data_IF_640703347379
#
_entry.id   IF_640703347379
#
_cell.length_a   1.000
_cell.length_b   1.000
_cell.length_c   1.000
_cell.angle_alpha   90.00
_cell.angle_beta   90.00
_cell.angle_gamma   90.00
#
_symmetry.space_group_name_H-M   'P 1'
#
loop_
_entity.id
_entity.type
_entity.pdbx_description
1 polymer ?
#
# COMPACT_ATOMS: atom_id res chain seq x y z
N UNK A 1 10.80 11.12 -20.93
CA UNK A 1 9.95 9.96 -20.24
C UNK A 1 9.11 9.27 -21.43
N UNK A 2 9.35 7.88 -21.42
CA UNK A 2 8.63 6.96 -22.51
C UNK A 2 7.44 6.24 -21.27
N UNK A 3 6.36 6.90 -21.64
CA UNK A 3 5.39 6.83 -20.14
C UNK A 3 4.96 5.03 -20.20
N UNK A 4 4.92 4.41 -21.14
CA UNK A 4 4.44 2.93 -21.07
C UNK A 4 5.49 2.27 -20.11
N UNK A 5 6.73 2.34 -20.23
CA UNK A 5 7.99 1.82 -19.85
C UNK A 5 8.15 2.21 -18.29
N UNK A 6 8.01 3.68 -18.03
CA UNK A 6 7.78 4.29 -16.73
C UNK A 6 6.66 3.68 -16.20
N UNK A 7 5.41 4.05 -16.08
CA UNK A 7 4.74 2.69 -15.80
C UNK A 7 4.33 1.32 -15.32
N UNK A 8 5.05 0.93 -16.33
CA UNK A 8 5.42 -0.46 -15.78
C UNK A 8 6.14 -1.07 -14.83
N UNK A 9 7.32 0.04 -15.07
CA UNK A 9 8.23 0.27 -13.80
C UNK A 9 7.62 0.52 -12.44
N UNK A 10 7.00 1.78 -12.20
CA UNK A 10 5.92 1.70 -11.29
C UNK A 10 4.74 0.65 -10.70
N UNK A 11 4.30 0.16 -11.54
CA UNK A 11 3.28 -1.03 -11.03
C UNK A 11 4.20 -2.33 -10.77
N UNK A 12 5.32 -2.89 -11.06
CA UNK A 12 6.09 -3.68 -10.69
C UNK A 12 6.45 -3.12 -9.30
N UNK A 13 7.41 -1.85 -9.18
CA UNK A 13 7.95 -1.65 -7.89
C UNK A 13 6.65 -1.56 -6.73
N UNK A 14 5.69 -0.98 -7.00
CA UNK A 14 4.39 -1.13 -6.38
C UNK A 14 3.71 -2.15 -5.65
N UNK A 15 4.00 -3.65 -6.99
CA UNK A 15 3.63 -4.80 -6.84
C UNK A 15 4.66 -5.48 -5.60
N UNK A 16 5.59 -5.11 -5.91
CA UNK A 16 6.86 -5.88 -5.01
C UNK A 16 6.80 -4.76 -3.03
N UNK A 17 6.21 -3.73 -3.05
CA UNK A 17 6.66 -3.00 -2.09
C UNK A 17 5.28 -3.46 -1.55
N UNK A 18 4.20 -3.62 -1.56
CA UNK A 18 2.91 -4.02 -1.57
C UNK A 18 2.88 -5.55 -0.77
N UNK A 19 3.43 -6.81 -1.46
CA UNK A 19 3.81 -7.76 -1.25
C UNK A 19 4.57 -8.04 0.25
N UNK A 20 5.56 -7.20 0.47
CA UNK A 20 6.38 -7.08 1.22
C UNK A 20 6.21 -6.19 2.06
N UNK A 21 4.53 -5.71 2.58
CA UNK A 21 4.41 -5.10 3.33
C UNK A 21 3.31 -6.03 3.94
N UNK A 22 2.57 -7.19 2.91
CA UNK A 22 1.91 -8.45 3.78
C UNK A 22 1.78 -9.12 3.44
N UNK A 23 3.66 -9.96 3.36
CA UNK A 23 4.34 -11.11 3.50
C UNK A 23 3.93 -11.79 5.09
N UNK A 24 4.23 -11.21 5.66
CA UNK A 24 4.11 -11.88 7.13
C UNK A 24 2.75 -11.11 7.55
N UNK A 25 1.70 -10.97 7.28
CA UNK A 25 0.73 -10.33 8.01
C UNK A 25 -0.59 -11.12 8.12
N UNK A 26 -1.05 -11.83 8.83
CA UNK A 26 -2.22 -12.72 9.40
C UNK A 26 -3.71 -11.02 8.77
N UNK A 27 -4.14 -11.25 7.79
CA UNK A 27 -5.30 -10.65 7.65
C UNK A 27 -6.98 -11.05 8.54
N UNK A 28 -6.72 -10.63 9.75
CA UNK A 28 -7.77 -10.71 10.60
C UNK A 28 -9.35 -10.56 10.00
N UNK A 29 -10.10 -11.32 9.97
CA UNK A 29 -11.59 -11.12 9.60
C UNK A 29 -12.31 -9.72 10.41
N UNK A 30 -12.91 -9.13 9.24
CA UNK A 30 -13.19 -7.78 9.57
C UNK A 30 -14.48 -7.52 10.68
N UNK A 31 -14.64 -8.48 11.58
CA UNK A 31 -15.55 -8.27 12.71
C UNK A 31 -14.24 -8.07 13.76
N UNK A 32 -14.24 -6.35 14.30
CA UNK A 32 -14.13 -5.62 15.79
C UNK A 32 -13.30 -5.12 15.78
N UNK A 33 -12.87 -4.02 15.31
CA UNK A 33 -11.92 -2.91 15.44
C UNK A 33 -11.83 -1.96 14.38
N UNK A 34 -12.67 -0.80 14.14
CA UNK A 34 -12.31 0.34 13.30
C UNK A 34 -11.44 1.05 13.63
N UNK A 35 -10.18 1.68 12.88
CA UNK A 35 -9.28 2.12 13.09
C UNK A 35 -8.32 1.72 14.04
N UNK A 36 -7.96 0.22 14.06
CA UNK A 36 -6.73 -0.29 14.28
C UNK A 36 -6.67 -1.12 12.95
N UNK A 37 -7.50 -2.12 12.58
CA UNK A 37 -7.22 -2.88 11.36
C UNK A 37 -6.99 -1.95 9.66
N UNK A 38 -6.39 -2.84 9.16
CA UNK A 38 -6.17 -2.41 7.66
C UNK A 38 -7.62 -2.93 7.35
N UNK A 39 -8.08 -2.07 6.68
CA UNK A 39 -9.64 -2.18 6.04
C UNK A 39 -9.04 -1.86 4.35
N UNK A 40 -10.54 -2.34 3.70
CA UNK A 40 -10.69 -2.20 2.46
C UNK A 40 -11.01 -0.40 2.29
N UNK A 41 -11.60 0.09 3.36
CA UNK A 41 -12.07 1.51 3.37
C UNK A 41 -10.70 2.35 3.77
N UNK A 42 -9.54 1.76 4.49
CA UNK A 42 -8.63 2.69 4.30
C UNK A 42 -7.88 3.31 3.43
N UNK A 43 -7.43 1.66 2.77
CA UNK A 43 -6.98 1.41 1.50
C UNK A 43 -7.41 2.25 0.37
N UNK A 44 -8.60 2.25 0.06
CA UNK A 44 -9.13 2.87 -1.03
C UNK A 44 -9.08 4.07 -0.44
N UNK A 45 -9.26 5.27 0.66
CA UNK A 45 -9.25 6.20 0.96
C UNK A 45 -7.73 7.10 0.70
N UNK A 46 -6.56 6.08 0.97
CA UNK A 46 -5.23 6.17 0.46
C UNK A 46 -5.14 6.39 -0.66
N UNK A 47 -5.67 5.70 -1.60
CA UNK A 47 -5.29 5.61 -2.78
C UNK A 47 -6.03 6.83 -3.12
N UNK A 48 -7.72 7.56 -3.22
CA UNK A 48 -7.98 8.40 -3.24
C UNK A 48 -6.79 9.63 -3.03
N UNK A 49 -6.62 9.53 -1.71
CA UNK A 49 -5.28 10.68 -1.39
C UNK A 49 -4.25 11.02 -2.75
N UNK A 50 -3.87 9.40 -3.06
CA UNK A 50 -2.78 9.31 -3.54
C UNK A 50 -2.95 10.04 -5.43
N UNK A 51 -4.34 9.45 -5.61
CA UNK A 51 -4.97 10.46 -6.84
C UNK A 51 -5.06 11.84 -6.76
N UNK A 52 -5.19 12.38 -5.54
CA UNK A 52 -5.35 13.73 -5.19
C UNK A 52 -4.03 14.72 -5.29
N UNK A 53 -2.98 14.12 -4.55
CA UNK A 53 -2.07 14.39 -4.89
C UNK A 53 -1.27 13.93 -6.00
N UNK A 54 -1.45 13.68 -6.92
CA UNK A 54 -1.11 13.69 -8.44
C UNK A 54 -1.87 14.65 -9.32
N UNK A 55 -2.73 15.40 -9.04
CA UNK A 55 -3.94 16.32 -9.44
C UNK A 55 -3.02 17.61 -8.82
N UNK A 56 -2.79 18.21 -7.56
CA UNK A 56 -2.27 19.00 -6.63
C UNK A 56 -0.55 18.72 -7.70
N UNK A 57 -0.29 17.78 -7.37
CA UNK A 57 1.83 18.12 -7.73
C UNK A 57 2.35 17.90 -6.24
N UNK A 58 1.98 17.26 -5.29
CA UNK A 58 2.29 17.65 -4.10
C UNK A 58 2.09 16.02 -3.39
N UNK A 59 3.28 15.47 -2.91
CA UNK A 59 3.51 14.18 -1.96
C UNK A 59 3.46 14.38 -0.82
N UNK A 60 3.63 15.70 -0.22
CA UNK A 60 3.37 16.17 1.04
C UNK A 60 2.26 16.21 1.03
N UNK A 61 0.82 16.58 0.17
CA UNK A 61 -0.42 16.62 0.70
C UNK A 61 -0.80 14.48 0.88
N UNK A 62 -0.24 13.93 0.35
CA UNK A 62 -0.49 12.46 0.46
C UNK A 62 0.14 11.83 1.34
N UNK A 63 1.53 11.83 1.66
CA UNK A 63 1.69 11.79 3.09
C UNK A 63 0.72 12.10 4.66
N UNK A 64 0.81 13.44 4.34
CA UNK A 64 -0.16 14.22 5.45
C UNK A 64 -1.32 13.23 5.58
N UNK A 65 -2.42 12.92 4.77
CA UNK A 65 -3.69 12.39 4.38
C UNK A 65 -3.51 10.86 4.90
N UNK A 66 -2.45 10.53 4.36
CA UNK A 66 -1.88 8.59 5.03
C UNK A 66 -1.69 8.32 6.31
N UNK A 67 -1.23 9.60 6.89
CA UNK A 67 -0.80 9.90 8.08
C UNK A 67 -2.40 9.82 8.84
N UNK A 68 -3.13 10.90 8.36
CA UNK A 68 -4.46 11.03 9.25
C UNK A 68 -5.25 10.05 8.77
N UNK A 69 -5.46 9.17 8.11
CA UNK A 69 -5.72 7.73 8.42
C UNK A 69 -6.17 7.02 9.13
N UNK A 70 -4.49 6.62 9.29
CA UNK A 70 -4.01 6.21 10.61
C UNK A 70 -4.03 6.72 12.09
N UNK A 71 -4.61 7.73 12.50
CA UNK A 71 -4.46 8.33 13.24
C UNK A 71 -4.79 8.20 14.79
N UNK A 72 -5.90 7.46 14.64
CA UNK A 72 -6.26 6.64 15.66
C UNK A 72 -5.88 5.24 15.88
N UNK A 73 -4.86 4.94 15.15
CA UNK A 73 -4.05 3.26 14.85
C UNK A 73 -2.82 3.82 16.18
N UNK A 74 -3.18 2.78 17.50
CA UNK A 74 -1.72 3.11 18.35
C UNK A 74 -0.01 2.04 16.99
N UNK A 75 1.15 2.32 18.01
CA UNK A 75 2.15 1.90 16.93
C UNK A 75 2.33 0.49 16.99
N UNK A 76 1.44 -0.24 17.41
CA UNK A 76 1.37 -1.88 17.21
C UNK A 76 0.35 -1.81 16.22
N UNK A 77 -0.60 -1.34 15.91
CA UNK A 77 -2.28 -1.91 15.31
C UNK A 77 -1.21 -1.84 13.67
N UNK A 78 -1.93 -3.45 13.07
CA UNK A 78 -1.50 -3.25 11.59
C UNK A 78 -1.52 -2.12 10.72
N UNK A 79 -2.65 -1.16 10.65
CA UNK A 79 -2.57 -0.30 10.11
C UNK A 79 -1.53 0.69 9.94
N UNK A 80 -0.99 1.46 11.39
CA UNK A 80 -0.27 2.11 11.55
C UNK A 80 1.18 1.69 10.62
N UNK A 81 1.09 0.52 11.06
CA UNK A 81 2.56 -0.53 10.18
C UNK A 81 1.96 -0.32 8.90
N UNK A 82 1.08 -0.51 8.39
CA UNK A 82 1.04 -0.04 7.01
C UNK A 82 1.35 1.10 6.76
N UNK A 83 1.19 1.87 7.26
CA UNK A 83 1.03 3.47 6.62
C UNK A 83 2.70 3.60 6.85
N UNK A 84 3.47 3.79 7.97
CA UNK A 84 4.62 3.45 8.44
C UNK A 84 5.53 2.98 7.46
N UNK A 85 5.15 1.72 6.70
CA UNK A 85 6.13 0.70 5.84
C UNK A 85 5.86 1.34 4.29
N UNK A 86 4.47 2.17 4.00
CA UNK A 86 4.30 2.82 2.58
C UNK A 86 5.06 3.95 2.98
N UNK A 87 4.53 4.65 2.72
CA UNK A 87 5.56 5.78 3.36
C UNK A 87 7.28 5.67 3.30
N UNK A 88 7.96 4.93 4.07
CA UNK A 88 8.73 4.52 4.21
C UNK A 88 9.43 4.17 3.21
N UNK A 89 9.06 3.07 2.43
CA UNK A 89 9.45 2.18 1.58
C UNK A 89 9.42 3.39 0.17
N UNK A 90 8.35 3.96 -0.31
CA UNK A 90 8.16 5.12 -1.30
C UNK A 90 9.17 6.63 -0.95
N UNK A 91 9.50 6.66 0.06
CA UNK A 91 10.71 7.43 0.56
C UNK A 91 11.85 7.04 -0.15
N UNK A 92 12.34 5.45 0.17
CA UNK A 92 13.07 4.81 -0.31
C UNK A 92 13.42 4.78 -1.62
N UNK A 93 12.40 4.64 -2.73
CA UNK A 93 11.81 3.96 -4.10
C UNK A 93 12.35 5.75 -4.59
N UNK A 94 11.22 6.54 -4.20
CA UNK A 94 10.85 7.34 -5.42
C UNK A 94 11.79 9.10 -4.61
N UNK A 95 12.28 9.58 -6.03
CA UNK A 95 13.48 10.35 -6.03
C UNK A 95 12.63 11.84 -6.00
N UNK A 96 11.77 11.74 -7.06
CA UNK A 96 10.29 13.42 -6.86
C UNK A 96 9.68 13.37 -5.88
N UNK A 97 8.90 13.86 -6.05
CA UNK A 97 7.11 13.81 -5.73
C UNK A 97 6.01 13.56 -6.53
N UNK A 98 6.74 13.55 -8.10
CA UNK A 98 5.98 12.97 -8.96
C UNK A 98 5.71 11.11 -9.09
N UNK A 99 7.38 10.82 -8.74
CA UNK A 99 7.46 8.95 -8.48
C UNK A 99 6.92 8.84 -7.66
N UNK A 100 7.11 9.38 -6.55
CA UNK A 100 6.66 9.15 -5.03
C UNK A 100 5.20 8.83 -5.33
N UNK A 101 4.36 9.81 -5.90
CA UNK A 101 2.90 9.77 -6.02
C UNK A 101 2.83 8.39 -7.04
N UNK A 102 3.44 8.35 -8.03
CA UNK A 102 2.81 7.22 -9.18
C UNK A 102 3.34 5.87 -8.04
N UNK A 103 4.29 5.86 -7.59
CA UNK A 103 4.57 4.81 -6.51
C UNK A 103 3.69 4.33 -5.25
N UNK A 104 3.07 5.89 -5.13
CA UNK A 104 1.95 5.54 -3.62
C UNK A 104 0.93 4.83 -4.53
N UNK A 105 0.29 5.19 -5.82
CA UNK A 105 -0.90 4.86 -6.64
C UNK A 105 -0.46 3.45 -6.69
N UNK A 106 0.41 2.96 -7.44
CA UNK A 106 1.04 1.62 -7.66
C UNK A 106 1.12 0.63 -6.27
N UNK A 107 1.30 1.04 -5.55
CA UNK A 107 1.19 0.15 -3.76
C UNK A 107 -0.30 0.26 -3.98
N UNK A 108 -0.56 0.80 -3.20
CA UNK A 108 -2.18 1.22 -3.26
C UNK A 108 -3.06 0.40 -3.85
N UNK A 109 -2.80 0.36 -5.22
CA UNK A 109 -3.71 -0.35 -6.19
C UNK A 109 -3.32 -2.19 -5.95
N UNK A 110 -2.37 -2.25 -5.57
CA UNK A 110 -1.79 -3.60 -5.98
C UNK A 110 -1.88 -4.21 -3.99
N UNK A 111 -2.08 -3.60 -2.94
CA UNK A 111 -2.71 -3.67 -1.78
C UNK A 111 -3.87 -3.88 -1.69
N UNK A 112 -4.87 -3.48 -2.48
CA UNK A 112 -6.10 -3.56 -2.55
C UNK A 112 -6.97 -4.77 -3.20
N UNK A 113 -5.95 -5.61 -4.25
CA UNK A 113 -5.53 -6.20 -4.72
C UNK A 113 -5.17 -7.56 -3.86
N UNK A 114 -4.44 -7.72 -2.93
CA UNK A 114 -3.86 -8.45 -2.60
C UNK A 114 -4.38 -8.83 -1.16
N UNK A 115 -5.37 -7.66 -0.47
CA UNK A 115 -5.84 -7.64 0.49
C UNK A 115 -7.48 -8.54 0.11
N UNK A 116 -8.00 -8.22 -0.92
CA UNK A 116 -8.76 -9.14 -1.51
C UNK A 116 -8.47 -10.60 -1.93
N UNK A 117 -7.11 -10.96 -2.09
CA UNK A 117 -7.28 -12.28 -2.30
C UNK A 117 -6.70 -13.17 -1.27
N UNK A 118 -5.86 -12.56 -0.33
CA UNK A 118 -5.81 -12.84 1.11
C UNK A 118 -7.06 -13.04 2.13
N UNK A 119 -7.93 -12.24 2.15
CA UNK A 119 -9.44 -12.72 2.60
C UNK A 119 -9.79 -13.40 1.68
N UNK A 120 -9.89 -13.91 0.72
CA UNK A 120 -10.29 -15.22 0.01
C UNK A 120 -9.22 -16.53 0.28
N UNK A 121 -8.40 -16.61 0.90
CA UNK A 121 -7.70 -17.52 1.47
C UNK A 121 -6.39 -18.04 0.46
N UNK A 122 -6.15 -16.75 -0.71
CA UNK A 122 -5.14 -17.02 -1.57
C UNK A 122 -3.51 -17.18 -1.26
N UNK A 123 -3.38 -16.95 -0.04
CA UNK A 123 -1.95 -16.39 0.82
C UNK A 123 -0.92 -17.66 0.24
N UNK A 124 -1.21 -19.11 0.17
CA UNK A 124 -0.22 -20.10 -0.76
C UNK A 124 -0.27 -19.92 -1.70
N UNK A 125 -1.05 -19.39 -2.68
CA UNK A 125 -1.06 -19.02 -3.96
C UNK A 125 0.09 -17.64 -4.01
N UNK A 126 -0.06 -16.36 -3.62
CA UNK A 126 0.92 -15.73 -3.30
C UNK A 126 2.37 -15.68 -3.03
N UNK A 127 1.87 -16.57 -2.49
CA UNK A 127 3.84 -16.45 -1.30
C UNK A 127 4.21 -17.85 -1.47
N UNK A 128 3.81 -18.84 -2.27
CA UNK A 128 4.24 -20.09 -1.89
C UNK A 128 4.99 -20.36 -3.72
N UNK A 129 6.45 -19.78 -3.50
CA UNK A 129 7.82 -20.36 -4.23
C UNK A 129 7.87 -21.25 -3.94
N UNK A 130 7.58 -22.35 -4.82
CA UNK A 130 7.60 -23.52 -5.04
C UNK A 130 8.43 -24.32 -3.93
N UNK A 131 8.45 -25.15 -3.31
CA UNK A 131 9.48 -26.04 -2.56
C UNK A 131 10.03 -26.90 -3.58
N UNK A 132 11.23 -26.95 -4.01
CA UNK A 132 12.06 -27.95 -4.42
C UNK A 132 12.08 -28.98 -3.65
N UNK A 133 11.64 -29.79 -3.21
CA UNK A 133 11.81 -30.91 -2.84
C UNK A 133 13.09 -31.82 -3.59
#
# INVERSE_FOLDING_TARGET
MNSALDRRKFEKEGCEIAMKIFENRYIESEEEVEGRRITMSNLRNMLEAAREAKKIGSYDYFKLRAAYIARDADYEDSLHYFVRRLLSEINKRGKTDEERIELAIATLTASIYLFSALKCNFRKIIYWRGGRS
#
